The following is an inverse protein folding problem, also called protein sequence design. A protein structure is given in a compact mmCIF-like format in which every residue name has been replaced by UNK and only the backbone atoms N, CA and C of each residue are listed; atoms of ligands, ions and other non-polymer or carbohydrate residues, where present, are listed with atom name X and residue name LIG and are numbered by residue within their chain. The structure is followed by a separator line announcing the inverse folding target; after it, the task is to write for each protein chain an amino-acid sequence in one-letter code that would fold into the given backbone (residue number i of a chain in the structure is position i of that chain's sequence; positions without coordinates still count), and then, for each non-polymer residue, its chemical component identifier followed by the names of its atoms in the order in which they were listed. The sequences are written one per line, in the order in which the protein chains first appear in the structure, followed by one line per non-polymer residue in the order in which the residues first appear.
data_IF_796672155027
#
_entry.id   IF_796672155027
#
_cell.length_a   1.000
_cell.length_b   1.000
_cell.length_c   1.000
_cell.angle_alpha   90.00
_cell.angle_beta   90.00
_cell.angle_gamma   90.00
#
_symmetry.space_group_name_H-M   'P 1'
#
loop_
_entity.id
_entity.type
_entity.pdbx_description
1 polymer ?
#
# COMPACT_ATOMS: atom_id res chain seq x y z
N UNK A 1 -25.28 -9.24 -1.70
CA UNK A 1 -24.87 -8.24 -1.03
C UNK A 1 -25.79 -7.45 -0.42
N UNK A 2 -25.14 -7.11 1.54
CA UNK A 2 -26.76 -6.86 1.87
C UNK A 2 -26.93 -5.37 1.95
N UNK A 3 -28.16 -5.44 1.50
CA UNK A 3 -28.60 -3.28 1.51
C UNK A 3 -28.55 -3.10 2.99
N UNK A 4 -28.12 -3.67 3.44
CA UNK A 4 -27.86 -2.71 5.11
C UNK A 4 -26.67 -2.04 5.03
N UNK A 5 -25.92 -1.99 4.33
CA UNK A 5 -24.40 -1.80 4.75
C UNK A 5 -24.72 -0.71 3.71
N UNK A 6 -25.33 -0.29 2.61
CA UNK A 6 -25.38 1.22 1.90
C UNK A 6 -26.08 1.82 2.41
N UNK A 7 -27.09 1.58 3.10
CA UNK A 7 -27.74 3.41 4.20
C UNK A 7 -26.74 3.63 4.91
N UNK A 8 -26.04 3.17 5.64
CA UNK A 8 -25.09 3.60 6.39
C UNK A 8 -23.62 4.67 5.78
N UNK A 9 -23.05 4.14 4.35
CA UNK A 9 -22.26 4.56 3.58
C UNK A 9 -22.19 6.25 3.15
N UNK A 10 -23.88 6.50 3.19
CA UNK A 10 -23.97 7.63 2.48
C UNK A 10 -24.35 9.29 3.79
N UNK A 11 -24.72 8.35 4.19
CA UNK A 11 -24.83 9.25 5.75
C UNK A 11 -23.87 9.56 6.33
N UNK A 12 -22.39 8.51 6.03
CA UNK A 12 -20.95 8.38 7.06
C UNK A 12 -20.57 9.65 6.10
N UNK A 13 -20.67 9.59 4.43
CA UNK A 13 -19.77 10.04 3.33
C UNK A 13 -20.52 11.38 3.48
N UNK A 14 -21.91 12.30 3.32
CA UNK A 14 -22.33 13.11 3.94
C UNK A 14 -22.05 14.15 4.82
N UNK A 15 -22.16 13.10 5.99
CA UNK A 15 -21.24 13.79 7.68
C UNK A 15 -19.65 14.44 7.30
N UNK A 16 -19.12 13.88 6.30
CA UNK A 16 -17.58 13.75 6.23
C UNK A 16 -17.69 15.24 5.14
N UNK A 17 -18.26 15.67 4.55
CA UNK A 17 -18.81 16.83 3.37
C UNK A 17 -18.60 16.14 2.23
N UNK A 18 -18.65 14.73 1.82
CA UNK A 18 -18.78 14.29 0.62
C UNK A 18 -19.93 14.63 -0.26
N UNK A 19 -19.81 15.42 -1.37
CA UNK A 19 -21.18 15.27 -2.19
C UNK A 19 -21.02 14.19 -2.77
N UNK A 20 -22.61 13.43 -3.01
CA UNK A 20 -23.00 12.34 -4.23
C UNK A 20 -23.33 13.18 -5.47
N UNK A 21 -22.28 12.40 -6.52
CA UNK A 21 -22.38 12.97 -8.07
C UNK A 21 -23.31 11.81 -8.68
N UNK A 22 -22.92 10.15 -8.45
CA UNK A 22 -23.51 9.42 -9.08
C UNK A 22 -23.89 8.17 -8.07
N UNK A 23 -23.88 7.11 -8.36
CA UNK A 23 -25.13 5.98 -7.77
C UNK A 23 -24.03 5.61 -6.64
N UNK A 24 -22.65 5.47 -6.94
CA UNK A 24 -21.80 5.44 -5.77
C UNK A 24 -20.66 6.05 -6.21
N UNK A 25 -20.51 6.87 -6.50
CA UNK A 25 -19.58 8.05 -6.63
C UNK A 25 -19.71 9.40 -5.45
N UNK A 26 -18.56 10.09 -5.20
CA UNK A 26 -18.53 10.90 -4.42
C UNK A 26 -18.00 11.62 -4.43
N UNK A 27 -17.61 13.16 -4.29
CA UNK A 27 -16.44 14.04 -4.28
C UNK A 27 -16.06 14.86 -3.13
N UNK A 28 -15.04 15.33 -2.89
CA UNK A 28 -14.48 16.46 -1.90
C UNK A 28 -13.16 17.21 -1.74
N UNK A 29 -13.79 18.24 -2.42
CA UNK A 29 -12.36 18.98 -2.44
C UNK A 29 -11.51 17.84 -3.81
N UNK A 30 -10.01 17.65 -3.60
CA UNK A 30 -9.49 16.50 -4.83
C UNK A 30 -9.66 15.19 -4.79
N UNK A 31 -10.38 14.94 -3.49
CA UNK A 31 -10.65 13.50 -3.52
C UNK A 31 -12.11 12.92 -3.90
N UNK A 32 -12.25 11.87 -4.62
CA UNK A 32 -12.98 11.43 -4.86
C UNK A 32 -13.45 9.75 -4.18
N UNK A 33 -14.31 9.52 -3.58
CA UNK A 33 -14.89 8.19 -3.04
C UNK A 33 -15.74 7.30 -4.05
N UNK A 34 -14.67 6.01 -4.17
CA UNK A 34 -16.07 4.94 -4.91
C UNK A 34 -15.70 4.00 -4.48
N UNK A 35 -16.79 3.17 -5.31
CA UNK A 35 -16.12 1.33 -4.95
C UNK A 35 -15.44 0.72 -6.23
N UNK A 36 -14.36 0.27 -6.03
CA UNK A 36 -13.88 -1.25 -7.15
C UNK A 36 -14.05 -2.50 -6.62
N UNK A 37 -14.37 -3.39 -7.42
CA UNK A 37 -13.95 -4.80 -6.74
C UNK A 37 -15.05 -5.03 -5.39
N UNK A 38 -16.08 -4.36 -5.15
CA UNK A 38 -16.24 -4.21 -3.42
C UNK A 38 -15.33 -3.45 -2.84
N UNK A 39 -14.49 -3.06 -3.08
CA UNK A 39 -13.47 -2.39 -2.22
C UNK A 39 -14.32 -0.54 -2.30
N UNK A 40 -14.31 -0.39 -1.50
CA UNK A 40 -14.08 1.13 -1.36
C UNK A 40 -12.73 1.92 -1.41
N UNK A 41 -12.55 3.03 -2.14
CA UNK A 41 -11.25 3.60 -2.15
C UNK A 41 -11.70 5.01 -2.61
N UNK A 42 -10.44 5.70 -1.85
CA UNK A 42 -10.79 7.22 -1.87
C UNK A 42 -9.31 7.55 -2.73
N UNK A 43 -9.67 7.99 -4.18
CA UNK A 43 -8.75 8.39 -4.83
C UNK A 43 -8.31 10.13 -4.95
N UNK A 44 -7.09 10.29 -5.24
CA UNK A 44 -6.40 11.70 -4.95
C UNK A 44 -6.17 12.03 -6.87
N UNK A 45 -7.12 13.09 -7.23
CA UNK A 45 -6.41 13.46 -8.81
C UNK A 45 -5.25 14.53 -8.68
N UNK A 46 -4.45 13.79 -9.85
CA UNK A 46 -2.71 14.03 -9.39
C UNK A 46 -3.10 15.47 -10.87
N UNK A 47 -2.43 16.12 -11.12
CA UNK A 47 -1.89 17.04 -11.84
C UNK A 47 -1.13 16.52 -14.01
N UNK A 48 -2.05 16.71 -14.36
CA UNK A 48 -1.78 15.91 -16.00
C UNK A 48 0.57 16.21 -15.50
N UNK A 49 0.72 17.23 -15.35
CA UNK A 49 1.84 17.26 -15.45
C UNK A 49 2.85 16.42 -14.53
N UNK A 50 2.52 15.86 -13.44
CA UNK A 50 3.45 15.15 -12.59
C UNK A 50 4.27 13.98 -13.19
N UNK A 51 5.51 13.89 -13.30
CA UNK A 51 5.76 12.89 -13.94
C UNK A 51 6.52 11.89 -12.00
N UNK A 52 5.90 11.38 -11.82
CA UNK A 52 5.81 10.09 -11.04
C UNK A 52 6.49 8.85 -10.89
N UNK A 53 7.07 8.35 -10.47
CA UNK A 53 7.58 6.90 -11.00
C UNK A 53 6.37 6.21 -9.12
N UNK A 54 5.87 5.29 -9.72
CA UNK A 54 5.02 4.75 -8.99
C UNK A 54 5.73 3.29 -7.73
N UNK A 55 7.64 3.37 -8.10
CA UNK A 55 8.27 2.81 -7.44
C UNK A 55 9.16 3.66 -6.79
N UNK A 56 9.13 4.61 -6.79
CA UNK A 56 9.96 5.61 -5.73
C UNK A 56 9.75 5.44 -4.22
N UNK A 57 11.51 5.46 -4.05
CA UNK A 57 11.30 5.47 -2.64
C UNK A 57 11.09 5.98 -1.81
N UNK A 58 11.10 7.48 -2.48
CA UNK A 58 10.17 9.00 -1.52
C UNK A 58 8.65 7.88 -0.82
N UNK A 59 8.13 6.96 -1.23
CA UNK A 59 6.97 6.66 -1.20
C UNK A 59 6.70 5.60 0.56
N UNK A 60 8.16 5.25 0.63
CA UNK A 60 8.18 4.77 2.48
C UNK A 60 8.06 5.79 2.98
N UNK A 61 7.51 5.52 4.18
CA UNK A 61 6.87 6.47 5.08
C UNK A 61 5.86 7.60 5.31
N UNK A 62 4.98 7.69 4.30
CA UNK A 62 4.45 8.45 4.24
C UNK A 62 3.12 7.68 4.86
N UNK A 63 2.24 8.84 5.40
CA UNK A 63 1.52 8.35 6.78
C UNK A 63 0.08 7.75 5.86
N UNK A 64 -0.69 6.97 6.45
CA UNK A 64 -1.43 6.32 5.82
C UNK A 64 -1.73 5.52 5.10
N UNK A 65 -2.36 5.13 4.08
CA UNK A 65 -2.69 3.54 3.26
C UNK A 65 -2.08 4.00 1.66
N UNK A 66 -2.15 5.84 1.53
CA UNK A 66 -1.85 6.02 0.72
C UNK A 66 -0.43 5.67 -0.60
N UNK A 67 -1.12 5.32 -1.77
CA UNK A 67 -0.47 4.64 -2.31
C UNK A 67 -0.41 5.24 -4.19
N UNK A 68 0.48 4.68 -5.05
CA UNK A 68 0.48 5.51 -6.08
C UNK A 68 -0.01 4.05 -7.11
N UNK A 69 -0.68 4.37 -7.94
CA UNK A 69 -0.96 3.14 -8.69
C UNK A 69 -0.98 3.24 -10.16
N UNK A 70 -1.01 2.54 -11.00
CA UNK A 70 -0.96 2.95 -12.46
C UNK A 70 -2.26 1.73 -13.38
N UNK A 71 -3.05 2.81 -14.03
CA UNK A 71 -4.02 1.92 -15.07
C UNK A 71 -3.89 1.87 -16.13
N UNK A 72 -5.11 1.76 -16.92
CA UNK A 72 -4.67 2.28 -18.29
C UNK A 72 -4.03 3.67 -18.97
N UNK A 73 -2.90 3.44 -18.55
CA UNK A 73 -1.65 4.96 -18.61
C UNK A 73 -2.09 6.38 -18.06
N UNK A 74 -2.76 5.87 -16.64
CA UNK A 74 -3.06 7.26 -15.80
C UNK A 74 -2.61 6.98 -14.38
N UNK A 75 -2.13 7.33 -13.82
CA UNK A 75 -0.87 7.20 -12.56
C UNK A 75 -2.19 7.98 -11.70
N UNK A 76 -2.68 7.13 -10.30
CA UNK A 76 -3.52 7.65 -9.09
C UNK A 76 -3.23 7.48 -8.03
N UNK A 77 -3.16 8.11 -6.87
CA UNK A 77 -2.80 8.29 -5.74
C UNK A 77 -4.03 8.23 -5.44
N UNK A 78 -4.08 6.46 -4.59
CA UNK A 78 -5.10 6.21 -3.80
C UNK A 78 -5.16 5.09 -2.34
N UNK A 79 -6.28 5.53 -1.45
CA UNK A 79 -6.52 5.00 -0.35
C UNK A 79 -7.06 3.83 -0.69
N UNK A 80 -6.85 2.40 -0.54
CA UNK A 80 -7.56 1.14 -0.52
C UNK A 80 -8.42 0.56 1.15
N UNK A 81 -9.78 1.11 1.34
CA UNK A 81 -10.00 0.41 2.50
C UNK A 81 -10.56 -1.22 2.21
N UNK A 82 -10.09 -1.38 3.58
CA UNK A 82 -10.24 -3.35 3.82
C UNK A 82 -11.77 -3.16 3.90
N UNK A 83 -12.36 -4.25 2.62
CA UNK A 83 -14.01 -4.44 3.03
C UNK A 83 -14.45 -5.03 4.23
N UNK A 84 -13.55 -5.54 5.24
CA UNK A 84 -14.35 -6.26 6.28
C UNK A 84 -14.37 -5.01 7.56
N UNK A 85 -14.00 -3.45 7.18
CA UNK A 85 -14.40 -2.84 8.22
C UNK A 85 -15.26 -1.69 7.65
N UNK A 86 -15.74 -1.77 6.92
CA UNK A 86 -16.85 -1.38 6.68
C UNK A 86 -18.27 -1.63 7.25
N UNK A 87 -18.02 -2.47 8.21
CA UNK A 87 -19.38 -2.68 9.37
C UNK A 87 -18.81 -2.03 10.46
N UNK A 88 -17.63 -1.49 10.98
CA UNK A 88 -17.13 -1.17 12.01
C UNK A 88 -16.52 0.51 12.23
N UNK A 89 -16.33 0.88 11.18
CA UNK A 89 -15.89 1.98 11.45
C UNK A 89 -15.84 3.30 10.30
N UNK A 90 -16.35 3.19 9.31
CA UNK A 90 -16.18 3.54 8.02
C UNK A 90 -15.96 5.12 8.04
N UNK A 91 -16.64 5.70 9.24
CA UNK A 91 -16.11 7.41 9.36
C UNK A 91 -14.46 7.49 9.35
N UNK A 92 -14.71 6.50 10.61
CA UNK A 92 -12.80 6.93 11.21
C UNK A 92 -11.82 6.25 9.51
N UNK A 93 -12.24 5.65 8.87
CA UNK A 93 -10.92 5.25 7.79
C UNK A 93 -11.19 6.34 6.97
N UNK A 94 -12.06 6.84 6.87
CA UNK A 94 -12.77 8.08 5.54
C UNK A 94 -11.72 9.05 6.78
N UNK A 95 -11.72 9.77 7.61
CA UNK A 95 -11.77 10.83 8.42
C UNK A 95 -9.92 10.56 8.39
N UNK A 96 -9.32 9.51 8.51
CA UNK A 96 -8.00 9.01 8.87
C UNK A 96 -7.34 9.25 7.28
N UNK A 97 -7.73 8.50 6.00
CA UNK A 97 -7.37 8.98 4.49
C UNK A 97 -7.43 10.08 4.48
N UNK A 98 -8.55 10.74 4.93
CA UNK A 98 -8.42 12.54 4.59
C UNK A 98 -7.35 13.51 5.90
N UNK A 99 -7.04 12.69 6.76
CA UNK A 99 -5.77 13.35 8.13
C UNK A 99 -5.01 13.50 6.82
N UNK A 100 -4.56 12.15 6.65
CA UNK A 100 -3.16 11.88 5.54
C UNK A 100 -3.11 11.77 4.20
N UNK A 101 -4.04 12.67 3.75
CA UNK A 101 -3.68 12.58 2.14
C UNK A 101 -3.01 14.06 2.43
N UNK A 102 -3.06 14.89 3.59
CA UNK A 102 -2.09 16.44 4.12
C UNK A 102 -1.21 16.13 4.68
N UNK A 103 0.40 15.79 4.21
CA UNK A 103 1.32 15.94 5.58
C UNK A 103 1.21 16.85 6.44
N UNK A 104 0.86 17.90 5.95
CA UNK A 104 1.14 18.87 7.29
C UNK A 104 0.31 18.63 8.47
N UNK A 105 -0.82 18.34 7.95
CA UNK A 105 -1.94 18.37 8.80
C UNK A 105 -1.92 16.94 9.89
N UNK A 106 -1.47 16.32 9.16
CA UNK A 106 -0.95 15.01 9.72
C UNK A 106 -0.24 15.15 10.89
N UNK A 107 0.99 15.74 10.76
CA UNK A 107 2.21 16.34 11.92
C UNK A 107 1.90 16.57 13.24
N UNK A 108 0.95 17.50 13.20
CA UNK A 108 0.61 18.40 14.13
C UNK A 108 -0.46 17.15 14.86
N UNK A 109 -1.33 16.45 14.62
CA UNK A 109 -2.64 15.87 15.66
C UNK A 109 -1.98 14.68 16.24
N UNK A 110 -1.07 13.79 15.33
CA UNK A 110 -1.12 12.34 15.62
C UNK A 110 -0.37 11.89 16.74
N UNK A 111 -0.39 11.47 17.38
CA UNK A 111 0.40 10.70 18.61
C UNK A 111 0.86 9.44 18.24
N UNK A 112 1.89 8.96 18.54
CA UNK A 112 2.12 7.55 17.87
C UNK A 112 1.91 6.71 19.36
N UNK A 113 1.26 5.10 19.38
CA UNK A 113 0.67 4.67 20.26
C UNK A 113 2.09 3.85 21.24
N UNK A 114 1.97 3.08 22.18
CA UNK A 114 2.84 2.27 23.05
C UNK A 114 2.79 0.96 22.36
N UNK A 115 3.58 0.36 21.57
CA UNK A 115 3.76 -0.71 21.28
C UNK A 115 3.26 -1.94 22.23
N UNK A 116 3.38 -1.63 23.50
CA UNK A 116 3.19 -2.94 24.58
C UNK A 116 1.40 -3.22 24.42
N UNK A 117 0.66 -1.81 23.87
CA UNK A 117 -0.85 -2.19 23.91
C UNK A 117 -0.82 -2.93 22.46
N UNK A 118 -0.07 -3.21 21.45
CA UNK A 118 -0.69 -4.05 20.21
C UNK A 118 -0.75 -5.29 20.47
N UNK A 119 0.05 -6.17 21.51
CA UNK A 119 -0.01 -7.62 22.31
C UNK A 119 0.26 -8.01 20.66
N UNK A 120 1.53 -7.70 19.96
CA UNK A 120 1.99 -8.42 19.16
C UNK A 120 3.16 -9.37 19.48
N UNK A 121 3.24 -10.72 18.52
CA UNK A 121 4.26 -11.87 19.07
C UNK A 121 5.75 -11.67 17.92
N UNK A 122 6.65 -12.14 18.50
CA UNK A 122 7.67 -11.69 17.57
C UNK A 122 7.70 -12.87 16.07
N UNK A 123 7.09 -13.63 16.68
CA UNK A 123 6.84 -15.00 15.55
C UNK A 123 6.53 -14.61 14.54
N UNK A 124 5.28 -13.34 14.62
CA UNK A 124 4.32 -12.80 13.45
C UNK A 124 4.75 -12.23 12.66
N UNK A 125 6.55 -11.63 13.36
CA UNK A 125 7.53 -10.82 12.11
C UNK A 125 7.95 -11.58 11.27
N UNK A 126 8.05 -13.01 11.18
CA UNK A 126 9.00 -14.49 10.11
C UNK A 126 8.10 -14.51 9.39
N UNK A 127 8.10 -14.29 7.79
CA UNK A 127 7.82 -15.06 6.83
C UNK A 127 8.93 -15.72 6.69
N UNK A 128 8.87 -16.99 6.23
CA UNK A 128 9.38 -18.39 5.61
C UNK A 128 8.48 -18.50 4.47
N UNK A 129 9.15 -18.97 3.32
CA UNK A 129 8.76 -19.45 1.51
C UNK A 129 9.83 -20.01 1.06
N UNK A 130 9.40 -21.36 0.76
CA UNK A 130 10.54 -22.04 0.50
C UNK A 130 12.01 -21.73 1.28
N UNK A 131 13.36 -21.33 0.55
CA UNK A 131 14.19 -21.31 0.88
C UNK A 131 14.49 -19.96 1.04
N UNK A 132 13.71 -18.99 1.21
CA UNK A 132 13.66 -17.33 1.75
C UNK A 132 12.97 -16.93 3.36
N UNK A 133 13.59 -16.92 3.55
CA UNK A 133 13.03 -16.24 5.25
C UNK A 133 13.39 -14.64 5.39
N UNK A 134 12.50 -14.35 5.73
CA UNK A 134 12.91 -12.30 6.03
C UNK A 134 11.88 -12.53 7.01
N UNK A 135 12.80 -11.17 7.61
CA UNK A 135 12.30 -10.38 8.68
C UNK A 135 11.22 -9.25 8.22
N UNK A 136 9.80 -9.18 8.68
CA UNK A 136 8.91 -8.08 9.01
C UNK A 136 9.37 -7.06 10.02
N UNK A 137 10.00 -6.09 9.86
CA UNK A 137 10.33 -4.65 10.70
C UNK A 137 8.99 -4.11 11.04
N UNK A 138 9.17 -4.00 12.40
CA UNK A 138 7.81 -3.02 12.66
C UNK A 138 8.73 -1.67 12.95
N UNK A 139 8.46 -0.79 12.17
CA UNK A 139 8.66 0.95 11.98
C UNK A 139 8.39 1.83 13.01
N UNK A 140 8.58 2.46 13.59
CA UNK A 140 8.06 3.01 15.20
C UNK A 140 9.03 4.52 15.58
N UNK A 141 8.94 5.26 14.78
CA UNK A 141 10.08 6.24 14.67
C UNK A 141 10.02 7.33 14.11
N UNK A 142 10.05 8.26 14.27
CA UNK A 142 9.76 9.85 13.32
C UNK A 142 8.44 9.91 12.93
N UNK A 143 7.32 10.27 13.59
CA UNK A 143 5.73 10.06 13.57
C UNK A 143 5.56 9.38 12.20
N UNK A 144 5.95 8.02 12.37
CA UNK A 144 5.99 6.53 11.39
C UNK A 144 5.41 5.63 12.42
N UNK A 145 4.34 4.72 11.88
CA UNK A 145 4.12 3.34 12.38
C UNK A 145 3.75 2.44 11.11
N UNK A 146 4.99 1.42 11.04
CA UNK A 146 4.79 0.76 9.35
C UNK A 146 4.95 -0.41 9.95
N UNK A 147 4.45 -1.77 8.82
CA UNK A 147 5.29 -3.02 8.53
C UNK A 147 6.07 -2.70 7.45
N UNK A 148 7.28 -3.17 7.58
CA UNK A 148 8.43 -3.29 6.56
C UNK A 148 9.19 -4.18 5.65
N UNK A 149 9.50 -4.68 4.84
CA UNK A 149 9.63 -6.39 4.54
C UNK A 149 10.83 -5.67 3.44
N UNK A 150 11.95 -6.16 3.21
CA UNK A 150 12.43 -6.52 2.13
C UNK A 150 13.04 -7.99 1.48
N UNK A 151 12.00 -7.35 0.46
CA UNK A 151 12.05 -8.46 -0.45
C UNK A 151 12.98 -8.93 -0.97
N UNK A 152 14.13 -8.16 -1.74
CA UNK A 152 15.56 -8.34 -2.18
C UNK A 152 16.22 -7.29 -1.58
N UNK A 153 17.29 -8.14 -0.51
CA UNK A 153 17.98 -7.01 0.20
C UNK A 153 18.71 -6.20 -0.74
N UNK A 154 19.21 -6.60 -1.55
CA UNK A 154 20.32 -5.85 -2.54
C UNK A 154 19.83 -6.26 -3.85
N UNK A 155 19.92 -5.00 -4.76
CA UNK A 155 19.55 -5.08 -6.33
C UNK A 155 20.69 -4.93 -6.96
N UNK A 156 20.99 -6.07 -7.43
CA UNK A 156 22.08 -6.38 -8.48
C UNK A 156 21.93 -5.21 -9.08
N UNK A 157 23.22 -5.24 -10.48
CA UNK A 157 23.30 -4.63 -12.18
C UNK A 157 22.33 -4.99 -12.97
N UNK A 158 21.26 -4.83 -13.43
CA UNK A 158 20.17 -5.32 -14.17
C UNK A 158 20.35 -4.80 -15.67
N UNK A 159 20.75 -5.82 -16.77
CA UNK A 159 20.11 -5.07 -17.88
C UNK A 159 18.71 -4.29 -18.22
N UNK A 160 18.52 -3.33 -19.21
CA UNK A 160 17.30 -2.65 -19.33
C UNK A 160 15.88 -3.79 -19.34
N UNK A 161 16.20 -4.80 -19.73
CA UNK A 161 15.03 -5.59 -20.12
C UNK A 161 14.52 -6.53 -19.15
N UNK A 162 15.53 -6.66 -18.14
CA UNK A 162 15.29 -7.29 -16.48
C UNK A 162 14.98 -6.65 -15.57
N UNK A 163 15.20 -5.30 -15.93
CA UNK A 163 14.97 -4.36 -15.09
C UNK A 163 13.62 -3.23 -15.33
N UNK A 164 13.08 -3.33 -16.66
CA UNK A 164 11.27 -3.78 -17.08
C UNK A 164 10.89 -4.88 -16.95
N UNK A 165 11.06 -5.72 -16.87
CA UNK A 165 10.43 -7.13 -16.31
C UNK A 165 10.15 -6.75 -14.85
N UNK A 166 11.34 -6.69 -13.86
CA UNK A 166 11.21 -6.63 -12.84
C UNK A 166 10.07 -5.37 -12.23
N UNK A 167 10.33 -4.13 -12.74
CA UNK A 167 9.17 -2.89 -12.73
C UNK A 167 7.67 -3.59 -12.97
N UNK A 168 7.54 -4.14 -13.62
CA UNK A 168 6.15 -4.49 -14.63
C UNK A 168 6.01 -5.31 -13.17
N UNK A 169 6.82 -6.35 -12.94
CA UNK A 169 5.87 -7.34 -12.07
C UNK A 169 5.51 -6.87 -10.68
N UNK A 170 6.60 -5.77 -9.92
CA UNK A 170 6.47 -4.91 -9.27
C UNK A 170 5.42 -3.79 -9.23
N UNK A 171 5.26 -3.36 -10.54
CA UNK A 171 3.77 -2.24 -9.96
C UNK A 171 2.26 -3.08 -10.18
N UNK A 172 2.66 -4.61 -10.80
CA UNK A 172 1.40 -5.30 -11.01
C UNK A 172 1.03 -5.79 -9.29
N UNK A 173 2.56 -6.18 -8.49
CA UNK A 173 1.99 -5.92 -7.15
C UNK A 173 1.80 -5.17 -6.67
N UNK A 174 2.13 -4.14 -6.37
CA UNK A 174 1.62 -3.25 -5.78
C UNK A 174 -0.14 -3.01 -6.01
N UNK A 175 -0.30 -2.57 -7.77
CA UNK A 175 -1.58 -2.67 -7.61
C UNK A 175 -2.64 -3.71 -7.60
N UNK A 176 -2.28 -5.34 -6.93
CA UNK A 176 -3.04 -6.25 -6.58
C UNK A 176 -2.95 -5.94 -5.34
N UNK A 177 -1.83 -5.77 -4.65
CA UNK A 177 -1.88 -5.69 -3.27
C UNK A 177 -2.04 -4.66 -2.52
N UNK A 178 -3.57 -3.82 -2.25
CA UNK A 178 -4.46 -3.07 -2.24
C UNK A 178 -3.68 -1.90 -0.80
N UNK A 179 -3.05 -2.77 -0.05
CA UNK A 179 -2.72 -2.03 0.99
C UNK A 179 -1.06 -1.92 1.21
N UNK A 180 -0.44 -2.21 -0.08
CA UNK A 180 1.28 -2.57 0.31
C UNK A 180 1.42 -1.54 -0.92
N UNK A 181 2.20 -0.23 -0.34
CA UNK A 181 3.35 0.56 -1.01
C UNK A 181 4.76 -1.01 -1.54
N UNK A 182 5.28 -0.46 -2.62
CA UNK A 182 6.98 -1.18 -3.17
C UNK A 182 7.46 -0.36 -3.53
N UNK A 183 8.87 -0.14 -3.17
CA UNK A 183 9.94 0.65 -3.63
C UNK A 183 10.90 -0.39 -4.50
N UNK A 184 11.45 0.30 -6.05
CA UNK A 184 13.00 -0.32 -6.32
C UNK A 184 13.71 0.46 -6.06
N UNK A 185 14.73 0.41 -5.42
CA UNK A 185 16.10 0.70 -5.37
C UNK A 185 16.93 0.30 -6.02
N UNK A 186 18.66 1.49 -6.56
CA UNK A 186 18.86 1.72 -7.38
C UNK A 186 19.86 0.35 -6.81
N UNK A 187 20.98 0.14 -7.78
CA UNK A 187 21.96 -1.04 -7.64
C UNK A 187 22.60 -0.55 -6.79
N UNK A 188 22.66 -1.93 -5.35
CA UNK A 188 23.11 -1.69 -3.80
C UNK A 188 22.23 -1.54 -2.99
N UNK A 189 20.63 -1.08 -3.61
CA UNK A 189 19.95 -0.94 -2.41
C UNK A 189 18.99 -1.65 -2.55
N UNK A 190 17.61 -2.25 -1.54
CA UNK A 190 16.68 -3.22 -1.69
C UNK A 190 15.18 -2.69 -2.43
N UNK A 191 15.02 -3.70 -2.67
CA UNK A 191 13.46 -3.61 -2.93
C UNK A 191 12.30 -4.09 -1.40
N UNK A 192 11.59 -3.11 -1.15
CA UNK A 192 10.76 -3.03 -0.03
C UNK A 192 9.52 -2.93 -0.50
N UNK A 193 8.51 -3.59 0.32
CA UNK A 193 7.20 -3.24 0.58
C UNK A 193 6.90 -2.80 1.98
N UNK A 194 5.95 -1.90 2.01
CA UNK A 194 5.38 -1.46 3.44
C UNK A 194 4.10 -0.84 3.25
N UNK A 195 3.48 -0.94 4.56
CA UNK A 195 2.23 -0.82 5.13
C UNK A 195 2.38 0.03 5.95
N UNK A 196 1.56 1.49 6.24
CA UNK A 196 2.08 2.43 6.82
C UNK A 196 0.71 2.84 7.67
N UNK A 197 0.94 2.76 9.22
CA UNK A 197 -0.53 2.54 9.81
C UNK A 197 -0.85 4.40 10.49
N UNK A 198 0.38 5.08 10.20
CA UNK A 198 0.45 6.26 11.03
C UNK A 198 -1.08 6.97 10.57
N UNK A 199 -1.72 7.51 11.61
CA UNK A 199 -2.91 8.03 11.27
C UNK A 199 -3.47 7.72 12.05
N UNK A 200 -3.38 6.22 12.00
CA UNK A 200 -5.02 4.89 12.22
C UNK A 200 -5.39 5.47 13.45
N UNK A 201 -6.89 5.38 13.85
CA UNK A 201 -7.59 5.63 14.98
C UNK A 201 -7.16 3.94 16.04
N UNK A 202 -7.30 4.13 17.01
CA UNK A 202 -6.64 3.58 18.12
C UNK A 202 -7.73 2.03 17.83
N UNK A 203 -8.96 2.46 17.63
CA UNK A 203 -9.87 1.47 18.07
C UNK A 203 -9.91 0.04 16.55
N UNK A 204 -8.92 1.14 15.46
CA UNK A 204 -9.08 -0.52 14.83
C UNK A 204 -7.19 -0.57 13.99
N UNK A 205 -6.58 -0.06 15.23
CA UNK A 205 -5.03 0.22 14.52
C UNK A 205 -4.63 -1.50 14.55
N UNK A 206 -5.15 -2.47 15.94
CA UNK A 206 -4.50 -4.00 16.46
C UNK A 206 -4.91 -4.34 15.01
N UNK A 207 -6.21 -4.48 14.44
CA UNK A 207 -6.83 -5.38 13.50
C UNK A 207 -6.40 -4.95 12.62
N UNK A 208 -5.85 -3.82 12.15
CA UNK A 208 -4.37 -3.41 11.05
C UNK A 208 -3.50 -4.03 10.86
N UNK A 209 -2.64 -3.64 12.00
CA UNK A 209 -1.22 -4.59 12.30
C UNK A 209 -1.87 -5.96 11.73
N UNK A 210 -2.54 -6.81 12.34
CA UNK A 210 -2.83 -8.37 12.10
C UNK A 210 -3.01 -8.42 10.52
N UNK A 211 -4.01 -7.62 9.88
CA UNK A 211 -4.16 -7.80 8.80
C UNK A 211 -2.80 -7.18 7.61
N UNK A 212 -2.23 -6.74 8.20
CA UNK A 212 -1.02 -6.31 7.32
C UNK A 212 0.34 -7.10 7.48
N UNK A 213 0.61 -8.09 8.82
CA UNK A 213 1.13 -9.00 8.78
C UNK A 213 0.76 -10.05 7.64
N UNK A 214 -0.16 -10.31 7.68
CA UNK A 214 -0.85 -11.72 7.00
C UNK A 214 -1.11 -11.09 5.75
N UNK A 215 -0.99 -9.61 5.14
CA UNK A 215 -1.37 -9.42 3.72
C UNK A 215 0.51 -9.44 3.09
N UNK A 216 1.06 -9.12 4.01
CA UNK A 216 2.76 -9.27 3.91
C UNK A 216 3.15 -10.32 3.52
N UNK A 217 2.84 -11.52 4.39
CA UNK A 217 3.16 -12.93 4.30
C UNK A 217 2.67 -13.38 3.12
N UNK A 218 1.36 -13.40 2.50
CA UNK A 218 0.91 -13.99 1.47
C UNK A 218 1.56 -13.15 0.38
N UNK A 219 1.74 -11.88 0.04
CA UNK A 219 2.16 -11.18 -1.06
C UNK A 219 4.05 -11.57 -1.16
N UNK A 220 4.48 -11.89 0.10
CA UNK A 220 6.22 -12.62 0.07
C UNK A 220 6.02 -13.76 -0.98
N UNK A 221 4.82 -14.78 -0.77
CA UNK A 221 4.79 -15.99 -0.65
C UNK A 221 4.49 -15.97 -2.53
N UNK A 222 3.93 -15.03 -2.88
CA UNK A 222 3.31 -14.52 -4.30
C UNK A 222 4.66 -14.14 -5.08
N UNK A 223 5.44 -13.12 -4.23
CA UNK A 223 6.03 -12.47 -5.36
C UNK A 223 7.53 -13.31 -4.87
N UNK A 224 8.20 -13.42 -4.19
CA UNK A 224 9.72 -13.87 -4.44
C UNK A 224 10.62 -14.31 -5.16
N UNK A 225 9.68 -15.10 -5.42
CA UNK A 225 10.19 -16.47 -6.41
C UNK A 225 10.46 -15.51 -7.82
N UNK A 226 9.42 -14.79 -8.51
CA UNK A 226 9.60 -14.00 -9.59
C UNK A 226 10.66 -13.05 -9.87
N UNK A 227 10.90 -12.82 -8.00
CA UNK A 227 11.78 -10.78 -7.81
C UNK A 227 13.09 -11.40 -8.15
N UNK A 228 13.25 -13.10 -7.13
CA UNK A 228 14.67 -13.82 -7.39
C UNK A 228 15.16 -14.48 -8.44
N UNK A 229 14.19 -14.90 -9.47
CA UNK A 229 14.44 -15.25 -10.91
C UNK A 229 15.02 -13.78 -11.70
N UNK A 230 14.17 -13.01 -11.55
CA UNK A 230 14.35 -11.77 -12.68
C UNK A 230 15.89 -10.89 -11.98
N UNK A 231 16.06 -11.32 -10.94
CA UNK A 231 17.47 -10.61 -10.09
C UNK A 231 18.71 -11.16 -10.26
N UNK A 232 18.15 -12.68 -10.90
CA UNK A 232 19.80 -13.57 -10.55
C UNK A 232 20.53 -13.37 -12.08
N UNK A 233 21.57 -12.73 -11.35
CA UNK A 233 22.35 -12.33 -12.82
C UNK A 233 22.82 -13.07 -13.84
N UNK A 234 23.52 -14.17 -12.91
CA UNK A 234 23.95 -15.71 -13.87
C UNK A 234 22.97 -16.49 -14.86
N UNK A 235 21.87 -16.16 -14.90
CA UNK A 235 20.89 -16.60 -15.36
C UNK A 235 21.20 -16.33 -17.24
N UNK A 236 21.78 -15.97 -18.04
CA UNK A 236 22.25 -15.64 -19.19
C UNK A 236 21.02 -16.48 -20.16
N UNK A 237 19.71 -15.19 -20.73
CA UNK A 237 18.55 -16.12 -20.85
C UNK A 237 18.18 -15.03 -21.83
N UNK A 238 17.94 -14.97 -23.70
CA UNK A 238 17.23 -14.14 -24.30
C UNK A 238 15.95 -14.00 -23.81
N UNK A 239 15.52 -14.64 -23.15
CA UNK A 239 13.71 -14.65 -22.85
C UNK A 239 13.32 -13.18 -22.43
N UNK A 240 13.56 -12.56 -21.71
CA UNK A 240 13.75 -11.35 -21.03
C UNK A 240 13.14 -10.60 -22.29
N UNK A 241 14.59 -10.57 -23.06
CA UNK A 241 14.36 -9.79 -24.19
C UNK A 241 13.24 -10.11 -25.34
N UNK A 242 12.80 -11.34 -25.15
CA UNK A 242 11.82 -11.71 -26.08
C UNK A 242 10.27 -11.25 -24.67
N UNK A 243 9.83 -11.48 -24.06
CA UNK A 243 9.01 -11.36 -22.95
C UNK A 243 9.04 -9.38 -22.37
N UNK A 244 9.97 -8.85 -22.49
CA UNK A 244 9.82 -7.88 -21.65
C UNK A 244 10.57 -6.31 -22.66
N UNK A 245 10.33 -6.49 -24.39
CA UNK A 245 10.84 -5.67 -25.27
C UNK A 245 9.62 -5.07 -25.71
#
# INVERSE_FOLDING_TARGET
MNTKYFINIDNALEKLGFVKEESERYSYSDLTFRFENYWPILEQDLPDNLNIDPLNSNQLGQPGLWKYTVGDNVISRRFDIPPEILGLSLEEFISWAILTSDQRRFQETWRRPLLEELDLKKEDFVVQYDRFIRRIHLVNENQTLALRLSILPVVPELDKYRLQCLRDVLIDAQNRWRLLRITLGSPGESIEAEINFSGAPQSILRNLIKSGLNVLSLFMKWLIASVDLLANVSLKSNIFKKCCA
#
